data_IF_132407760731
#
_entry.id   IF_132407760731
#
_cell.length_a   1.000
_cell.length_b   1.000
_cell.length_c   1.000
_cell.angle_alpha   90.00
_cell.angle_beta   90.00
_cell.angle_gamma   90.00
#
_symmetry.space_group_name_H-M   'P 1'
#
loop_
_entity.id
_entity.type
_entity.pdbx_description
1 polymer ?
#
# COMPACT_ATOMS: atom_id res chain seq x y z
N UNK A 1 11.30 54.34 -3.95
CA UNK A 1 10.89 53.37 -4.95
C UNK A 1 9.20 52.94 -4.31
N UNK A 2 8.22 53.83 -4.22
CA UNK A 2 7.19 53.18 -3.33
C UNK A 2 6.21 53.15 -3.76
N UNK A 3 5.69 52.20 -4.04
CA UNK A 3 4.61 51.70 -4.55
C UNK A 3 3.70 50.88 -3.84
N UNK A 4 2.67 51.69 -3.06
CA UNK A 4 1.49 50.94 -3.06
C UNK A 4 1.26 50.39 -2.73
N UNK A 5 0.54 49.56 -1.49
CA UNK A 5 -0.19 48.45 -1.19
C UNK A 5 -1.91 48.30 -1.88
N UNK A 6 -2.27 47.96 -2.75
CA UNK A 6 -3.70 47.32 -3.58
C UNK A 6 -4.52 47.72 -1.98
N UNK A 7 -5.42 48.35 -1.82
CA UNK A 7 -6.56 48.62 -1.11
C UNK A 7 -7.75 47.33 -1.65
N UNK A 8 -8.23 47.12 -1.17
CA UNK A 8 -9.17 45.54 -1.12
C UNK A 8 -10.30 46.59 -1.38
N UNK A 9 -11.57 46.22 -2.67
CA UNK A 9 -12.78 46.92 -2.97
C UNK A 9 -13.02 46.45 -1.40
N UNK A 10 -14.37 47.59 -0.91
CA UNK A 10 -15.85 47.70 -0.09
C UNK A 10 -16.69 46.34 -0.74
N UNK A 11 -16.92 45.21 0.13
CA UNK A 11 -17.58 44.53 -0.40
C UNK A 11 -18.92 44.24 -0.12
N UNK A 12 -20.44 45.46 -1.31
CA UNK A 12 -21.29 45.68 -0.71
C UNK A 12 -22.31 44.52 0.29
N UNK A 13 -23.13 44.76 0.85
CA UNK A 13 -23.96 43.21 1.70
C UNK A 13 -25.29 43.25 0.57
N UNK A 14 -24.97 41.50 -0.22
CA UNK A 14 -26.05 41.13 -1.07
C UNK A 14 -26.75 40.38 -0.47
N UNK A 15 -28.19 40.37 -0.86
CA UNK A 15 -29.32 39.81 -0.06
C UNK A 15 -29.06 38.01 -0.28
N UNK A 16 -29.94 37.73 1.28
CA UNK A 16 -30.67 36.15 1.59
C UNK A 16 -30.41 35.24 0.69
N UNK A 17 -29.45 34.42 0.83
CA UNK A 17 -29.95 32.71 -0.13
C UNK A 17 -29.61 32.01 1.15
N UNK A 18 -30.69 30.79 1.60
CA UNK A 18 -30.49 30.09 2.62
C UNK A 18 -29.53 29.00 2.17
N UNK A 19 -28.03 29.52 2.41
CA UNK A 19 -27.09 28.42 3.05
C UNK A 19 -27.66 27.16 3.53
N UNK A 20 -28.21 26.02 2.99
CA UNK A 20 -28.90 24.36 3.74
C UNK A 20 -27.89 23.84 3.74
N UNK A 21 -26.77 23.80 4.59
CA UNK A 21 -25.45 22.80 5.28
C UNK A 21 -26.32 21.66 5.06
N UNK A 22 -25.38 21.15 4.22
CA UNK A 22 -25.49 19.30 3.24
C UNK A 22 -24.48 18.66 4.53
N UNK A 23 -24.93 18.22 5.59
CA UNK A 23 -24.73 16.99 6.46
C UNK A 23 -23.89 15.99 5.60
N UNK A 24 -23.09 16.25 5.04
CA UNK A 24 -22.58 14.52 4.78
C UNK A 24 -22.09 13.23 5.48
N UNK A 25 -22.07 13.30 6.86
CA UNK A 25 -22.27 12.74 8.14
C UNK A 25 -22.34 13.26 9.25
N UNK A 26 -23.20 12.76 10.32
CA UNK A 26 -23.18 12.76 11.42
C UNK A 26 -21.79 11.62 12.28
N UNK A 27 -21.04 12.00 13.78
CA UNK A 27 -20.77 10.79 14.07
C UNK A 27 -21.53 9.81 14.58
N UNK A 28 -20.95 8.28 14.94
CA UNK A 28 -21.46 7.39 15.03
C UNK A 28 -21.76 7.39 16.78
N UNK A 29 -22.84 7.73 17.47
CA UNK A 29 -22.73 7.95 18.40
C UNK A 29 -22.36 6.77 19.63
N UNK A 30 -22.60 5.47 18.83
CA UNK A 30 -21.74 4.36 19.73
C UNK A 30 -20.64 4.44 19.87
N UNK A 31 -19.76 5.30 18.75
CA UNK A 31 -18.18 5.51 19.22
C UNK A 31 -18.01 7.19 19.27
N UNK A 32 -18.93 7.53 19.97
CA UNK A 32 -19.00 9.06 20.28
C UNK A 32 -18.10 8.73 22.02
N UNK A 33 -17.03 9.21 22.24
CA UNK A 33 -16.45 9.14 23.61
C UNK A 33 -16.33 10.37 24.16
N UNK A 34 -17.21 9.92 25.60
CA UNK A 34 -17.92 11.59 25.73
C UNK A 34 -16.73 12.56 26.38
N UNK A 35 -17.18 13.70 26.16
CA UNK A 35 -16.37 14.73 26.98
C UNK A 35 -15.85 14.41 28.31
N UNK A 36 -14.68 14.16 28.58
CA UNK A 36 -13.74 14.36 29.59
C UNK A 36 -13.54 15.47 29.98
N UNK A 37 -13.37 16.21 31.22
CA UNK A 37 -13.28 17.49 31.11
C UNK A 37 -12.13 17.32 32.17
N UNK A 38 -12.13 15.99 33.09
CA UNK A 38 -10.74 15.90 34.23
C UNK A 38 -9.81 14.89 33.21
N UNK A 39 -8.32 14.99 33.51
CA UNK A 39 -8.14 14.03 33.32
C UNK A 39 -7.97 13.21 34.74
N UNK A 40 -8.02 12.01 34.98
CA UNK A 40 -7.63 11.04 35.79
C UNK A 40 -6.14 11.56 36.32
N UNK A 41 -6.39 11.54 37.44
CA UNK A 41 -4.29 12.03 37.87
C UNK A 41 -4.42 10.16 38.10
N UNK A 42 -3.19 9.87 37.34
CA UNK A 42 -2.22 8.42 37.56
C UNK A 42 -1.47 8.93 39.15
N UNK A 43 -1.45 8.42 40.01
CA UNK A 43 -0.63 8.95 41.21
C UNK A 43 0.87 8.35 41.24
N UNK A 44 0.84 7.19 40.53
CA UNK A 44 2.16 6.77 40.47
C UNK A 44 2.84 7.61 39.22
N UNK A 45 2.33 8.03 38.28
CA UNK A 45 2.86 8.86 36.95
C UNK A 45 4.35 10.10 37.49
N UNK A 46 3.82 10.28 38.11
CA UNK A 46 5.29 10.91 39.16
C UNK A 46 6.04 10.48 39.87
N UNK A 47 6.03 8.98 39.70
CA UNK A 47 7.46 8.24 40.33
C UNK A 47 8.58 8.32 39.50
N UNK A 48 9.62 8.90 39.58
CA UNK A 48 10.40 8.77 38.81
C UNK A 48 11.50 7.35 38.84
N UNK A 49 11.05 6.64 38.25
CA UNK A 49 11.68 5.30 38.11
C UNK A 49 13.01 5.50 37.57
N UNK A 50 14.32 4.96 38.39
CA UNK A 50 15.33 5.10 37.58
C UNK A 50 15.37 3.98 36.22
N UNK A 51 15.91 4.56 34.90
CA UNK A 51 15.71 3.67 33.96
C UNK A 51 16.26 2.05 34.15
N UNK A 52 15.99 1.42 33.69
CA UNK A 52 16.50 0.14 34.07
C UNK A 52 17.77 -0.06 32.67
N UNK A 53 18.57 -1.21 33.56
CA UNK A 53 19.73 -1.12 32.74
C UNK A 53 19.74 -1.54 31.52
N UNK A 54 18.19 -2.34 31.30
CA UNK A 54 18.18 -2.67 29.84
C UNK A 54 17.54 -1.54 28.72
N UNK A 55 16.76 -0.70 29.36
CA UNK A 55 16.77 0.45 29.13
C UNK A 55 17.63 1.80 28.57
N UNK A 56 18.84 1.49 29.44
CA UNK A 56 20.31 2.49 28.90
C UNK A 56 20.55 1.93 28.36
N UNK A 57 20.83 0.66 27.97
CA UNK A 57 21.55 -0.02 27.18
C UNK A 57 21.19 -0.22 25.77
N UNK A 58 19.66 -0.25 25.57
CA UNK A 58 18.51 0.22 24.46
C UNK A 58 18.78 2.05 23.87
N UNK A 59 18.90 2.62 24.63
CA UNK A 59 19.00 3.67 24.78
C UNK A 59 20.30 4.30 24.16
N UNK A 60 21.08 3.73 24.35
CA UNK A 60 22.62 3.88 24.03
C UNK A 60 23.22 3.45 23.16
N UNK A 61 22.60 1.82 22.78
CA UNK A 61 22.84 1.49 21.01
C UNK A 61 21.54 2.51 20.35
N UNK A 62 20.61 3.17 20.73
CA UNK A 62 19.93 3.85 19.74
C UNK A 62 20.79 5.06 19.01
N UNK A 63 21.71 5.56 20.51
CA UNK A 63 22.26 6.91 20.63
C UNK A 63 23.19 6.64 19.40
N UNK A 64 23.83 5.73 19.33
CA UNK A 64 25.08 4.57 18.67
C UNK A 64 25.12 4.74 17.26
N UNK A 65 23.28 4.40 17.16
CA UNK A 65 23.09 4.16 15.54
C UNK A 65 22.61 5.53 15.02
N UNK A 66 21.93 6.05 16.06
CA UNK A 66 22.35 7.63 15.31
C UNK A 66 23.72 8.12 14.54
N UNK A 67 24.67 8.38 15.83
CA UNK A 67 25.87 8.49 15.07
C UNK A 67 26.24 8.33 13.78
N UNK A 68 26.10 6.58 14.24
CA UNK A 68 26.56 5.83 12.85
C UNK A 68 25.89 6.78 10.85
N UNK A 69 24.51 7.09 11.64
CA UNK A 69 23.62 7.59 10.31
C UNK A 69 23.95 8.85 10.09
N UNK A 70 24.40 9.40 10.91
CA UNK A 70 25.19 10.73 11.00
C UNK A 70 26.55 10.97 10.06
N UNK A 71 27.19 10.16 10.57
CA UNK A 71 28.79 9.63 10.28
C UNK A 71 28.50 9.64 9.04
N UNK A 72 27.65 8.08 8.24
CA UNK A 72 27.19 7.77 6.94
C UNK A 72 26.90 8.77 6.31
N UNK A 73 25.89 9.87 6.67
CA UNK A 73 25.41 10.57 5.62
C UNK A 73 26.45 12.04 5.17
N UNK A 74 26.99 12.34 6.79
CA UNK A 74 28.05 13.06 6.40
C UNK A 74 29.32 12.73 5.30
N UNK A 75 29.85 11.42 5.35
CA UNK A 75 30.84 10.45 4.82
C UNK A 75 30.27 9.20 4.38
N UNK A 76 30.46 9.26 3.24
CA UNK A 76 29.05 8.26 2.33
C UNK A 76 30.08 7.32 2.05
N UNK A 77 31.22 6.82 2.05
CA UNK A 77 32.01 5.93 1.94
C UNK A 77 33.39 5.46 2.28
N UNK A 78 34.23 6.44 2.25
CA UNK A 78 35.56 6.07 3.84
C UNK A 78 34.78 5.78 4.69
N UNK A 79 35.91 4.44 5.00
CA UNK A 79 36.15 3.70 6.20
C UNK A 79 37.47 3.62 6.67
N UNK A 80 37.60 3.61 7.45
CA UNK A 80 39.15 3.65 7.98
C UNK A 80 39.27 2.09 7.79
N UNK A 81 41.02 1.78 7.48
CA UNK A 81 41.75 0.78 7.85
C UNK A 81 42.04 0.63 9.22
N UNK A 82 41.46 -1.16 9.22
CA UNK A 82 41.44 -1.62 10.20
C UNK A 82 43.23 -1.64 10.92
N UNK A 83 43.58 -1.70 12.42
CA UNK A 83 45.01 -1.45 12.44
C UNK A 83 45.26 -3.09 12.48
N UNK A 84 44.70 -3.96 13.07
CA UNK A 84 45.10 -5.51 12.87
C UNK A 84 45.45 -6.01 11.18
N UNK A 85 45.19 -5.23 10.26
CA UNK A 85 44.90 -5.83 9.04
C UNK A 85 45.19 -5.47 7.75
N UNK A 86 46.25 -5.05 7.21
CA UNK A 86 46.65 -4.67 5.74
C UNK A 86 45.70 -3.93 5.10
N UNK A 87 45.77 -2.52 4.57
CA UNK A 87 44.80 -2.80 3.67
C UNK A 87 44.40 -3.38 2.50
N UNK A 88 45.26 -4.28 1.96
CA UNK A 88 45.60 -4.54 0.83
C UNK A 88 44.84 -5.79 0.97
N UNK A 89 44.80 -6.45 2.03
CA UNK A 89 43.89 -7.79 2.36
C UNK A 89 42.75 -7.74 2.67
N UNK A 90 42.11 -6.41 3.75
CA UNK A 90 41.12 -6.38 3.41
C UNK A 90 40.02 -5.81 2.37
N UNK A 91 41.07 -5.12 1.32
CA UNK A 91 40.41 -4.62 0.11
C UNK A 91 40.58 -5.49 -1.09
N UNK A 92 41.55 -6.54 -0.85
CA UNK A 92 41.29 -7.63 -2.29
C UNK A 92 40.25 -8.05 -3.44
N UNK A 93 39.28 -7.84 -2.92
CA UNK A 93 38.00 -8.12 -3.69
C UNK A 93 37.48 -6.83 -4.33
N UNK A 94 38.00 -5.83 -3.65
CA UNK A 94 37.83 -4.53 -4.69
C UNK A 94 38.81 -4.13 -5.28
N UNK A 95 38.19 -2.97 -6.71
CA UNK A 95 39.01 -3.06 -8.11
C UNK A 95 39.39 -1.48 -7.74
N UNK A 96 40.48 -0.96 -8.25
CA UNK A 96 40.39 0.17 -8.60
C UNK A 96 39.86 0.72 -9.87
N UNK A 97 38.79 1.59 -10.14
CA UNK A 97 38.28 2.39 -11.53
C UNK A 97 38.70 3.68 -11.67
N UNK A 98 39.02 3.93 -12.72
CA UNK A 98 39.35 5.32 -13.11
C UNK A 98 38.37 6.57 -13.19
N UNK A 99 37.25 5.95 -13.69
CA UNK A 99 35.79 6.63 -13.15
C UNK A 99 34.36 5.39 -13.76
N UNK A 100 33.47 5.78 -12.55
CA UNK A 100 32.70 4.81 -12.45
C UNK A 100 31.54 5.07 -13.97
N UNK A 101 31.24 5.46 -14.36
CA UNK A 101 30.86 6.21 -15.12
C UNK A 101 31.10 5.19 -17.14
N UNK A 102 32.80 5.40 -17.23
CA UNK A 102 33.12 4.73 -18.38
C UNK A 102 33.93 3.69 -18.31
N UNK A 103 34.62 3.02 -17.60
CA UNK A 103 34.98 2.12 -17.41
C UNK A 103 34.18 0.81 -17.94
N UNK A 104 34.58 -0.09 -18.52
CA UNK A 104 33.83 -1.29 -18.35
C UNK A 104 33.72 -2.28 -16.82
N UNK A 105 32.42 -2.49 -16.48
CA UNK A 105 32.18 -3.12 -15.38
C UNK A 105 31.62 -4.16 -15.92
N UNK A 106 32.14 -6.21 -15.64
CA UNK A 106 31.70 -7.06 -16.08
C UNK A 106 30.22 -7.17 -15.53
N UNK A 107 29.03 -7.79 -15.73
CA UNK A 107 27.64 -8.30 -14.94
C UNK A 107 28.06 -9.42 -14.53
N UNK A 108 28.49 -10.58 -15.34
CA UNK A 108 28.88 -11.21 -14.71
C UNK A 108 30.25 -12.14 -13.87
N UNK A 109 30.70 -11.06 -13.43
CA UNK A 109 31.87 -11.35 -12.63
C UNK A 109 31.37 -11.38 -11.35
N UNK A 110 32.20 -12.77 -10.48
CA UNK A 110 32.01 -12.98 -9.11
C UNK A 110 30.74 -13.14 -8.26
N UNK A 111 29.52 -13.69 -9.48
CA UNK A 111 28.19 -13.82 -8.65
C UNK A 111 28.52 -15.18 -7.64
N UNK A 112 27.33 -14.18 -6.65
CA UNK A 112 27.17 -15.77 -5.97
C UNK A 112 26.34 -16.87 -6.14
N UNK A 113 26.52 -18.10 -5.48
CA UNK A 113 25.83 -18.90 -6.27
C UNK A 113 24.09 -19.19 -6.36
N UNK A 114 23.54 -18.35 -5.18
CA UNK A 114 22.49 -17.88 -5.33
C UNK A 114 21.85 -17.52 -6.49
N UNK A 115 22.09 -16.50 -7.07
CA UNK A 115 22.04 -16.04 -8.42
C UNK A 115 22.04 -16.92 -9.48
N UNK A 116 22.19 -18.06 -9.27
CA UNK A 116 21.62 -19.34 -10.74
C UNK A 116 20.34 -19.88 -10.21
N UNK A 117 19.96 -19.28 -8.89
CA UNK A 117 18.48 -19.43 -8.95
C UNK A 117 17.48 -18.38 -9.22
N UNK A 118 18.54 -17.58 -9.62
CA UNK A 118 16.99 -16.47 -10.68
C UNK A 118 16.92 -16.63 -11.54
N UNK A 119 15.75 -15.69 -12.70
CA UNK A 119 15.82 -16.04 -13.84
C UNK A 119 16.04 -15.03 -14.42
N UNK A 120 17.04 -14.77 -15.74
CA UNK A 120 17.52 -14.04 -16.24
C UNK A 120 16.56 -13.50 -17.52
N UNK A 121 15.82 -12.32 -17.43
CA UNK A 121 14.76 -11.71 -18.45
C UNK A 121 15.54 -11.21 -19.39
N UNK A 122 15.65 -11.41 -20.45
CA UNK A 122 16.33 -10.83 -21.34
C UNK A 122 15.77 -9.12 -21.54
N UNK A 123 14.65 -9.72 -22.29
CA UNK A 123 13.74 -8.15 -22.46
C UNK A 123 12.57 -8.05 -21.49
N UNK A 124 13.00 -7.36 -20.14
CA UNK A 124 11.10 -7.35 -19.40
C UNK A 124 10.56 -6.16 -19.73
N UNK A 125 10.43 -5.40 -20.69
CA UNK A 125 9.14 -4.75 -21.32
C UNK A 125 8.37 -5.44 -22.06
N UNK A 126 8.85 -6.63 -23.08
CA UNK A 126 8.29 -7.66 -24.36
C UNK A 126 8.07 -8.73 -23.38
N UNK A 127 8.46 -8.92 -22.44
CA UNK A 127 7.91 -10.19 -21.25
C UNK A 127 6.19 -9.91 -20.47
N UNK A 128 6.57 -8.30 -20.16
CA UNK A 128 5.70 -7.97 -18.97
C UNK A 128 4.49 -7.69 -20.66
N UNK A 129 5.00 -7.05 -21.64
CA UNK A 129 3.40 -6.47 -22.47
C UNK A 129 2.90 -7.81 -22.95
N UNK A 130 3.36 -8.99 -23.17
CA UNK A 130 2.60 -10.31 -23.33
C UNK A 130 1.99 -10.74 -22.21
N UNK A 131 3.01 -10.82 -21.04
CA UNK A 131 1.69 -11.14 -19.93
C UNK A 131 0.79 -10.54 -19.38
N UNK A 132 0.66 -9.01 -19.40
CA UNK A 132 -0.40 -7.76 -19.50
C UNK A 132 -1.61 -8.41 -20.87
N UNK A 133 -0.90 -8.41 -22.03
CA UNK A 133 -2.22 -9.00 -22.98
C UNK A 133 -2.68 -10.39 -22.71
N UNK A 134 -1.89 -11.44 -22.11
CA UNK A 134 -2.74 -12.49 -21.71
C UNK A 134 -3.38 -12.86 -20.99
N UNK A 135 -3.34 -11.78 -20.10
CA UNK A 135 -4.29 -11.20 -18.79
C UNK A 135 -5.49 -10.65 -18.80
N UNK A 136 -5.43 -9.44 -20.09
CA UNK A 136 -6.63 -8.60 -20.68
C UNK A 136 -7.32 -9.93 -21.14
N UNK A 137 -6.94 -11.05 -22.34
CA UNK A 137 -7.93 -11.81 -23.12
C UNK A 137 -8.21 -13.03 -21.70
N UNK A 138 -7.53 -12.96 -20.87
CA UNK A 138 -8.24 -14.60 -20.17
C UNK A 138 -9.47 -13.27 -19.40
N UNK A 139 -9.35 -12.34 -19.06
CA UNK A 139 -10.28 -11.56 -18.54
C UNK A 139 -11.31 -11.02 -19.03
N UNK A 140 -11.38 -10.92 -20.61
CA UNK A 140 -12.01 -10.42 -21.53
C UNK A 140 -12.79 -12.18 -21.86
N UNK A 141 -12.04 -13.09 -21.88
CA UNK A 141 -12.71 -14.30 -21.88
C UNK A 141 -13.95 -14.88 -20.49
N UNK A 142 -13.01 -14.71 -19.43
CA UNK A 142 -14.19 -15.06 -18.21
C UNK A 142 -15.41 -13.91 -17.89
N UNK A 143 -15.05 -12.83 -18.28
CA UNK A 143 -16.28 -11.86 -18.36
C UNK A 143 -17.20 -12.07 -19.53
N UNK A 144 -16.93 -12.51 -20.45
CA UNK A 144 -17.90 -13.44 -21.58
C UNK A 144 -18.35 -14.72 -21.47
N UNK A 145 -18.06 -15.13 -20.71
CA UNK A 145 -18.68 -16.35 -20.15
C UNK A 145 -19.79 -16.46 -19.16
N UNK A 146 -19.18 -15.12 -17.94
CA UNK A 146 -20.37 -14.77 -16.94
C UNK A 146 -21.20 -14.00 -17.47
N UNK A 147 -21.13 -13.43 -18.27
CA UNK A 147 -22.04 -12.63 -18.95
C UNK A 147 -23.21 -13.60 -19.54
N UNK A 148 -22.81 -14.36 -20.48
CA UNK A 148 -23.61 -15.86 -21.13
C UNK A 148 -24.26 -16.38 -20.10
N UNK A 149 -23.86 -16.98 -18.98
CA UNK A 149 -24.59 -17.10 -18.08
C UNK A 149 -25.89 -16.18 -16.85
N UNK A 150 -25.52 -15.11 -16.98
CA UNK A 150 -26.46 -14.20 -16.54
C UNK A 150 -27.60 -13.69 -17.57
N UNK A 151 -27.29 -14.11 -18.89
CA UNK A 151 -28.49 -14.16 -19.84
C UNK A 151 -29.04 -15.41 -20.36
N UNK A 152 -28.49 -16.57 -19.97
CA UNK A 152 -29.67 -17.61 -19.29
C UNK A 152 -30.83 -17.55 -19.19
N UNK A 153 -31.64 -17.81 -19.87
CA UNK A 153 -33.55 -17.98 -19.14
C UNK A 153 -33.88 -18.32 -18.04
N UNK A 154 -33.16 -19.66 -17.79
CA UNK A 154 -32.84 -20.94 -17.36
C UNK A 154 -33.14 -20.60 -15.99
N UNK A 155 -32.02 -19.40 -15.43
CA UNK A 155 -31.86 -19.68 -13.69
C UNK A 155 -32.70 -17.94 -13.77
N UNK A 156 -33.76 -17.69 -14.54
CA UNK A 156 -34.87 -16.53 -14.15
C UNK A 156 -36.33 -16.90 -13.72
N UNK A 157 -36.02 -18.65 -14.00
CA UNK A 157 -37.32 -19.12 -13.03
C UNK A 157 -37.48 -18.82 -11.56
N UNK A 158 -37.09 -17.55 -10.94
CA UNK A 158 -37.79 -17.93 -9.17
C UNK A 158 -39.11 -18.11 -9.01
N UNK A 159 -38.95 -19.53 -8.48
CA UNK A 159 -40.54 -19.61 -7.78
C UNK A 159 -41.53 -18.52 -7.67
N UNK A 160 -42.31 -18.29 -8.46
CA UNK A 160 -43.40 -17.53 -8.39
C UNK A 160 -44.36 -19.18 -8.09
N UNK A 161 -44.20 -19.18 -6.88
CA UNK A 161 -45.39 -19.85 -6.22
C UNK A 161 -47.14 -18.59 -6.00
N UNK A 162 -47.90 -18.94 -7.02
CA UNK A 162 -48.45 -18.09 -7.60
C UNK A 162 -49.90 -19.41 -6.50
N UNK A 163 -50.10 -18.91 -5.19
CA UNK A 163 -51.30 -19.52 -4.72
C UNK A 163 -52.25 -19.37 -5.01
N UNK A 164 -53.19 -20.40 -5.24
CA UNK A 164 -54.32 -20.87 -6.24
C UNK A 164 -55.30 -21.89 -5.07
N UNK A 165 -55.96 -20.85 -4.09
CA UNK A 165 -56.72 -21.71 -3.18
C UNK A 165 -57.75 -22.76 -4.09
N UNK A 166 -58.65 -23.54 -3.57
CA UNK A 166 -59.46 -24.40 -3.81
C UNK A 166 -59.86 -25.78 -4.72
N UNK A 167 -60.40 -26.73 -4.48
CA UNK A 167 -60.75 -27.69 -4.59
C UNK A 167 -61.00 -28.54 -5.75
N UNK A 168 -59.77 -30.06 -5.81
CA UNK A 168 -60.81 -31.26 -6.19
C UNK A 168 -60.18 -31.56 -7.64
N UNK A 169 -59.86 -32.49 -8.06
CA UNK A 169 -59.61 -33.76 -8.96
C UNK A 169 -58.28 -34.06 -9.22
N UNK A 170 -58.26 -35.80 -8.75
CA UNK A 170 -57.13 -36.50 -9.20
C UNK A 170 -56.85 -36.19 -11.28
N UNK A 171 -55.52 -36.15 -11.71
CA UNK A 171 -55.24 -36.11 -12.81
C UNK A 171 -53.89 -35.64 -13.02
N UNK A 172 -53.03 -36.99 -13.13
CA UNK A 172 -51.89 -37.32 -13.77
C UNK A 172 -52.09 -37.45 -15.10
N UNK A 173 -51.49 -36.77 -15.96
CA UNK A 173 -51.06 -37.04 -17.48
C UNK A 173 -49.81 -36.57 -18.04
N UNK A 174 -48.92 -37.38 -17.67
CA UNK A 174 -47.56 -37.01 -18.48
C UNK A 174 -48.42 -37.06 -19.82
N UNK A 175 -48.04 -36.07 -20.84
CA UNK A 175 -47.73 -35.78 -22.62
C UNK A 175 -46.80 -35.15 -22.44
N UNK A 176 -45.43 -36.31 -23.01
CA UNK A 176 -44.38 -36.29 -23.56
C UNK A 176 -44.59 -35.92 -25.16
N UNK A 177 -43.79 -34.42 -25.93
CA UNK A 177 -43.71 -34.19 -26.95
C UNK A 177 -42.32 -33.62 -26.65
N UNK A 178 -41.10 -33.90 -26.98
CA UNK A 178 -40.14 -34.17 -28.84
C UNK A 178 -40.84 -33.42 -29.19
N UNK A 179 -40.49 -32.33 -29.36
CA UNK A 179 -39.29 -31.32 -29.76
C UNK A 179 -38.52 -30.09 -29.79
#
# INVERSE_FOLDING_TARGET
>A
MDADMSAKPPVAPTAAGQDEVLVLAMADSAVQEGLRFEAEYDPFASEQTWPTNEEIAEAEAEAKKQRQEEENMTFTDEVDAPVDRPARVRSARYRGMKSLRTSAWDLKQSLPLDYARLFQVEDFAMVQRLALARGKDAERAMKGQLRRKSQDPADSFSCFVDGIGGRGGLGFRCIILSW
#
